data_IF_819730518399
#
_entry.id   IF_819730518399
#
_cell.length_a   1.000
_cell.length_b   1.000
_cell.length_c   1.000
_cell.angle_alpha   90.00
_cell.angle_beta   90.00
_cell.angle_gamma   90.00
#
_symmetry.space_group_name_H-M   'P 1'
#
loop_
_entity.id
_entity.type
_entity.pdbx_description
1 polymer ?
#
# COMPACT_ATOMS: atom_id res chain seq x y z
N UNK A 1 48.88 5.98 -44.75
CA UNK A 1 49.40 6.75 -43.33
C UNK A 1 48.75 6.49 -42.44
N UNK A 2 48.84 5.75 -41.38
CA UNK A 2 49.64 5.70 -40.34
C UNK A 2 49.64 6.69 -39.43
N UNK A 3 49.62 7.00 -38.11
CA UNK A 3 49.54 6.09 -36.98
C UNK A 3 49.20 6.93 -35.54
N UNK A 4 48.72 6.33 -34.27
CA UNK A 4 48.95 4.82 -34.36
C UNK A 4 48.26 4.40 -32.86
N UNK A 5 47.34 3.58 -32.44
CA UNK A 5 46.69 3.21 -31.22
C UNK A 5 48.01 3.15 -30.02
N UNK A 6 47.87 3.00 -28.68
CA UNK A 6 48.48 2.12 -27.94
C UNK A 6 47.25 2.21 -26.49
N UNK A 7 47.12 1.63 -25.52
CA UNK A 7 47.77 -0.28 -25.64
C UNK A 7 47.31 -0.88 -24.56
N UNK A 8 46.87 -1.95 -24.41
CA UNK A 8 46.22 -2.96 -23.20
C UNK A 8 47.18 -2.57 -22.16
N UNK A 9 46.55 -2.69 -20.90
CA UNK A 9 47.85 -3.08 -19.74
C UNK A 9 46.95 -4.52 -18.85
N UNK A 10 47.27 -5.49 -19.27
CA UNK A 10 46.54 -6.46 -17.93
C UNK A 10 47.24 -6.61 -16.53
N UNK A 11 47.26 -6.62 -15.22
CA UNK A 11 47.56 -6.66 -14.26
C UNK A 11 47.00 -8.42 -13.71
N UNK A 12 48.12 -9.23 -13.84
CA UNK A 12 47.60 -10.73 -13.28
C UNK A 12 48.15 -11.11 -11.84
N UNK A 13 47.78 -12.06 -10.95
CA UNK A 13 48.06 -12.53 -9.94
C UNK A 13 48.68 -11.83 -8.53
N UNK A 14 47.63 -12.20 -7.37
CA UNK A 14 48.28 -12.21 -6.15
C UNK A 14 47.39 -13.07 -5.51
N UNK A 15 47.73 -14.18 -4.76
CA UNK A 15 47.37 -14.89 -4.36
C UNK A 15 48.04 -15.28 -2.67
N UNK A 16 47.44 -15.23 -1.90
CA UNK A 16 47.88 -15.54 -0.67
C UNK A 16 46.92 -16.30 0.57
N UNK A 17 47.82 -17.51 0.89
CA UNK A 17 47.27 -19.03 2.27
C UNK A 17 48.30 -18.54 3.12
N UNK A 18 47.38 -19.10 4.27
CA UNK A 18 47.92 -19.14 5.75
C UNK A 18 46.84 -18.92 6.54
N UNK A 19 46.43 -20.28 6.68
CA UNK A 19 46.60 -21.11 7.95
C UNK A 19 46.87 -20.82 9.35
N UNK A 20 46.09 -21.80 9.89
CA UNK A 20 46.34 -21.97 11.82
C UNK A 20 45.75 -21.19 12.95
N UNK A 21 45.34 -21.05 13.91
CA UNK A 21 45.41 -22.93 14.89
C UNK A 21 44.09 -22.64 15.29
N UNK A 22 43.68 -23.78 15.23
CA UNK A 22 42.64 -24.33 16.49
C UNK A 22 42.40 -23.81 18.15
N UNK A 23 41.12 -24.27 18.91
CA UNK A 23 40.84 -24.31 19.77
C UNK A 23 39.88 -24.94 20.56
N UNK A 24 39.64 -25.95 21.04
CA UNK A 24 38.59 -27.11 21.09
C UNK A 24 37.69 -26.76 22.60
N UNK A 25 36.74 -27.36 22.79
CA UNK A 25 36.29 -27.90 24.44
C UNK A 25 35.85 -27.29 25.65
N UNK A 26 35.08 -28.15 26.44
CA UNK A 26 33.85 -28.84 26.03
C UNK A 26 33.07 -29.14 27.08
N UNK A 27 31.67 -29.67 27.39
CA UNK A 27 30.74 -30.40 27.95
C UNK A 27 30.13 -29.34 29.11
N UNK A 28 29.17 -29.54 29.76
CA UNK A 28 28.01 -30.71 29.53
C UNK A 28 26.57 -29.84 30.55
N UNK A 29 25.36 -30.41 30.73
CA UNK A 29 24.99 -31.38 30.90
C UNK A 29 24.61 -31.33 32.83
N UNK A 30 23.78 -31.69 33.41
CA UNK A 30 22.56 -32.14 32.94
C UNK A 30 21.36 -31.97 33.98
N UNK A 31 20.47 -32.19 33.75
CA UNK A 31 19.15 -32.59 35.18
C UNK A 31 19.11 -32.11 36.43
N UNK A 32 17.59 -31.65 36.32
CA UNK A 32 16.49 -31.72 37.04
C UNK A 32 17.00 -32.43 39.32
N UNK A 33 15.59 -31.76 39.58
CA UNK A 33 15.23 -32.61 40.68
C UNK A 33 14.37 -31.80 41.81
N UNK A 34 13.11 -31.67 41.71
CA UNK A 34 11.39 -31.85 42.72
C UNK A 34 11.90 -32.50 44.20
N UNK A 35 11.15 -32.15 45.07
CA UNK A 35 9.99 -31.80 45.55
C UNK A 35 8.98 -31.45 46.99
N UNK A 36 8.14 -31.51 46.73
CA UNK A 36 7.16 -31.72 47.95
C UNK A 36 7.30 -30.62 49.17
N UNK A 37 6.14 -29.96 49.74
CA UNK A 37 4.65 -30.66 50.33
C UNK A 37 3.75 -29.84 51.40
N UNK A 38 2.28 -29.34 51.17
CA UNK A 38 0.92 -28.77 51.96
C UNK A 38 1.47 -28.11 53.22
N UNK A 39 0.53 -27.61 53.68
CA UNK A 39 0.04 -27.11 54.50
C UNK A 39 -1.94 -26.31 54.42
N UNK A 40 -2.88 -26.92 54.35
CA UNK A 40 -4.34 -26.28 54.64
C UNK A 40 -4.63 -26.05 55.84
N UNK A 41 -5.21 -24.32 56.49
CA UNK A 41 -6.47 -24.51 56.55
C UNK A 41 -7.15 -22.50 56.66
N UNK A 42 -8.48 -23.53 56.59
CA UNK A 42 -9.26 -21.95 56.63
C UNK A 42 -10.05 -21.45 57.94
N UNK A 43 -10.55 -20.16 58.01
CA UNK A 43 -12.08 -19.67 58.18
C UNK A 43 -11.59 -18.21 58.06
N UNK A 44 -13.16 -17.88 57.63
CA UNK A 44 -13.95 -16.40 58.18
C UNK A 44 -13.59 -15.16 58.11
N UNK A 45 -13.67 -14.23 58.02
CA UNK A 45 -14.47 -12.73 58.40
C UNK A 45 -15.03 -12.08 57.33
N UNK A 46 -15.92 -11.30 57.56
CA UNK A 46 -16.74 -10.48 56.20
C UNK A 46 -16.11 -9.08 56.93
N UNK A 47 -15.97 -7.91 55.98
CA UNK A 47 -16.09 -6.71 55.96
C UNK A 47 -16.02 -6.23 54.69
N UNK A 48 -16.62 -4.77 54.01
CA UNK A 48 -17.67 -3.78 53.53
C UNK A 48 -17.87 -3.61 52.12
N UNK A 49 -18.84 -3.85 51.28
CA UNK A 49 -18.48 -3.05 49.96
C UNK A 49 -18.41 -1.99 50.23
N UNK A 50 -17.08 -1.37 49.56
CA UNK A 50 -16.64 -0.24 48.88
C UNK A 50 -17.24 0.23 47.26
N UNK A 51 -18.21 1.08 47.29
CA UNK A 51 -18.75 1.50 46.23
C UNK A 51 -17.56 2.30 45.49
N UNK A 52 -16.84 1.39 45.08
CA UNK A 52 -15.58 2.43 44.05
C UNK A 52 -16.34 3.16 43.15
N UNK A 53 -16.83 4.22 42.80
CA UNK A 53 -16.98 4.83 41.09
C UNK A 53 -15.99 4.85 40.61
N UNK A 54 -15.16 4.08 39.50
CA UNK A 54 -14.33 3.78 38.88
C UNK A 54 -14.68 4.41 37.73
N UNK A 55 -14.36 5.83 37.88
CA UNK A 55 -14.21 6.79 36.17
C UNK A 55 -13.37 6.03 35.75
N UNK A 56 -13.90 5.25 34.68
CA UNK A 56 -13.12 4.54 33.47
C UNK A 56 -12.31 5.20 32.55
N UNK A 57 -11.19 5.07 32.74
CA UNK A 57 -10.41 5.40 31.40
C UNK A 57 -10.44 5.32 30.40
N UNK A 58 -10.34 6.41 29.86
CA UNK A 58 -10.53 6.11 28.12
C UNK A 58 -10.29 4.93 27.51
N UNK A 59 -8.80 4.13 28.26
CA UNK A 59 -8.51 2.98 27.82
C UNK A 59 -8.68 1.75 28.32
N UNK A 60 -10.43 1.65 29.04
CA UNK A 60 -11.23 0.79 29.11
C UNK A 60 -12.17 0.36 28.43
N UNK A 61 -12.54 1.12 27.23
CA UNK A 61 -13.09 0.94 25.91
C UNK A 61 -13.25 -0.17 25.44
N UNK A 62 -14.29 -1.22 25.09
CA UNK A 62 -13.60 -2.13 24.43
C UNK A 62 -13.69 -1.89 22.62
N UNK A 63 -12.85 -2.41 22.40
CA UNK A 63 -12.48 -1.24 20.75
C UNK A 63 -11.36 -0.53 20.77
N UNK A 64 -10.77 -0.13 21.97
CA UNK A 64 -9.76 1.22 21.92
C UNK A 64 -8.34 0.57 21.85
N UNK A 65 -7.32 1.09 21.05
CA UNK A 65 -6.15 1.35 20.54
C UNK A 65 -5.06 1.62 21.43
N UNK A 66 -3.91 1.00 21.67
CA UNK A 66 -2.99 1.56 21.92
C UNK A 66 -2.20 2.32 21.36
N UNK A 67 -1.64 1.76 20.13
CA UNK A 67 -0.74 2.26 19.12
C UNK A 67 -1.78 2.89 17.88
N UNK A 68 -1.10 3.66 17.19
CA UNK A 68 -1.20 4.68 15.92
C UNK A 68 -1.93 3.48 15.19
N UNK A 69 -2.59 2.72 14.31
CA UNK A 69 -3.13 2.00 13.17
C UNK A 69 -3.07 2.63 11.72
N UNK A 70 -2.40 2.04 10.51
CA UNK A 70 -1.92 2.11 9.68
C UNK A 70 -2.38 1.62 8.72
N UNK A 71 -2.92 2.02 7.13
CA UNK A 71 -3.06 1.07 6.19
C UNK A 71 -3.01 1.43 5.04
N UNK A 72 -3.58 0.60 3.72
CA UNK A 72 -3.97 1.83 2.13
C UNK A 72 -5.16 2.03 1.98
N UNK A 73 -5.51 3.08 1.85
CA UNK A 73 -7.02 2.92 0.55
C UNK A 73 -7.10 3.31 -0.85
N UNK A 74 -7.38 2.42 -1.22
CA UNK A 74 -8.22 2.83 -3.00
C UNK A 74 -9.34 2.96 -2.81
N UNK A 75 -10.09 3.83 -3.88
CA UNK A 75 -11.49 4.25 -4.20
C UNK A 75 -11.33 4.57 -5.74
N UNK A 76 -11.88 3.45 -6.38
CA UNK A 76 -12.04 3.68 -7.98
C UNK A 76 -13.55 3.76 -8.38
N UNK A 77 -13.98 5.15 -8.95
CA UNK A 77 -15.15 5.11 -9.65
C UNK A 77 -14.92 5.06 -11.48
N UNK A 78 -15.47 4.34 -11.63
CA UNK A 78 -14.91 4.39 -13.26
C UNK A 78 -14.13 4.15 -13.72
N UNK A 79 -12.85 3.61 -13.43
CA UNK A 79 -11.85 3.83 -13.74
C UNK A 79 -10.59 5.05 -13.10
N UNK A 80 -11.35 5.88 -12.14
CA UNK A 80 -10.46 7.09 -11.85
C UNK A 80 -11.04 7.27 -10.59
N UNK A 81 -9.41 6.97 -9.89
CA UNK A 81 -8.71 6.93 -8.79
C UNK A 81 -9.25 8.48 -7.88
N UNK A 82 -9.91 8.17 -6.40
CA UNK A 82 -10.06 9.04 -5.61
C UNK A 82 -8.92 9.85 -5.50
N UNK A 83 -8.63 11.02 -5.08
CA UNK A 83 -7.26 11.29 -4.71
C UNK A 83 -7.39 12.21 -2.98
N UNK A 84 -6.93 10.76 -2.06
CA UNK A 84 -7.00 11.08 -1.14
C UNK A 84 -6.01 12.23 -0.29
N UNK A 85 -5.28 13.15 -1.12
CA UNK A 85 -4.26 13.65 -0.94
C UNK A 85 -5.36 14.87 -0.71
N UNK A 86 -6.27 15.03 -0.71
CA UNK A 86 -7.10 16.35 -0.56
C UNK A 86 -7.21 17.13 0.63
N UNK A 87 -6.86 18.06 1.23
CA UNK A 87 -7.44 18.59 2.74
C UNK A 87 -8.40 18.11 3.08
N UNK A 88 -9.40 18.14 2.71
CA UNK A 88 -10.79 17.56 2.72
C UNK A 88 -10.94 16.36 4.21
N UNK A 89 -10.13 15.64 3.41
CA UNK A 89 -9.78 13.93 3.96
C UNK A 89 -8.83 13.75 5.30
N UNK A 90 -8.13 15.21 5.59
CA UNK A 90 -7.09 15.14 6.45
C UNK A 90 -7.51 15.54 8.28
N UNK A 91 -7.39 15.13 9.27
CA UNK A 91 -7.70 15.12 10.35
C UNK A 91 -7.71 16.15 10.92
N UNK A 92 -6.19 17.21 10.69
CA UNK A 92 -6.64 18.86 10.91
C UNK A 92 -7.55 19.30 10.76
N UNK A 93 -8.30 19.04 9.19
CA UNK A 93 -9.21 19.91 8.98
C UNK A 93 -10.45 19.42 8.66
N UNK A 94 -10.79 18.82 9.76
CA UNK A 94 -12.11 17.58 9.86
C UNK A 94 -12.04 17.45 11.25
N UNK A 95 -11.64 17.18 12.11
CA UNK A 95 -11.83 16.90 13.75
C UNK A 95 -12.53 17.74 14.69
N UNK A 96 -12.46 19.06 14.11
CA UNK A 96 -13.36 20.15 14.65
C UNK A 96 -14.79 19.76 14.37
N UNK A 97 -15.46 19.52 13.50
CA UNK A 97 -16.79 19.47 12.65
C UNK A 97 -17.10 17.91 12.98
N UNK A 98 -16.27 16.91 12.88
CA UNK A 98 -16.32 15.73 13.26
C UNK A 98 -15.41 14.72 13.65
N UNK A 99 -15.30 15.13 15.70
CA UNK A 99 -14.62 14.12 15.70
C UNK A 99 -14.29 12.80 16.23
N UNK A 100 -15.13 12.30 15.94
CA UNK A 100 -15.10 10.70 15.25
C UNK A 100 -13.83 10.21 14.05
N UNK A 101 -13.88 11.56 13.01
CA UNK A 101 -12.72 11.15 12.16
C UNK A 101 -11.44 10.24 12.78
N UNK A 102 -11.06 10.79 14.08
CA UNK A 102 -9.93 10.04 14.65
C UNK A 102 -10.01 8.66 14.26
N UNK A 103 -10.95 8.30 14.38
CA UNK A 103 -11.20 6.75 14.10
C UNK A 103 -10.64 5.78 12.71
N UNK A 104 -10.76 6.87 11.80
CA UNK A 104 -10.33 6.70 9.96
C UNK A 104 -10.04 8.07 9.64
N UNK A 105 -8.93 8.36 9.20
CA UNK A 105 -8.64 9.49 8.31
C UNK A 105 -7.15 9.84 7.88
N UNK A 106 -7.22 10.82 6.99
CA UNK A 106 -5.68 11.15 6.62
C UNK A 106 -4.85 12.25 6.62
N UNK A 107 -3.67 12.52 6.93
CA UNK A 107 -2.61 13.73 7.23
C UNK A 107 -1.72 14.40 5.78
N UNK A 108 -1.26 15.57 5.59
CA UNK A 108 -0.81 16.24 4.78
C UNK A 108 0.60 15.42 4.46
N UNK A 109 0.85 14.82 5.63
CA UNK A 109 2.51 14.84 5.82
C UNK A 109 2.74 13.59 6.14
N UNK A 110 1.89 12.76 6.88
CA UNK A 110 2.65 11.39 7.80
C UNK A 110 3.58 10.64 6.85
N UNK A 111 2.09 9.88 6.01
CA UNK A 111 3.04 9.08 4.99
C UNK A 111 2.35 8.53 3.90
N UNK A 112 1.77 9.13 2.94
CA UNK A 112 1.20 9.28 1.53
C UNK A 112 -0.31 9.27 1.43
N UNK A 113 -0.72 9.58 -0.30
CA UNK A 113 -1.88 9.88 -0.57
C UNK A 113 -2.79 8.74 -0.16
N UNK A 114 -2.27 7.64 0.25
CA UNK A 114 -3.83 6.62 0.08
C UNK A 114 -3.14 6.06 1.70
N UNK A 115 -2.31 7.02 2.03
CA UNK A 115 -2.76 5.94 3.29
C UNK A 115 -3.67 6.38 4.46
N UNK A 116 -4.06 5.45 5.52
CA UNK A 116 -5.10 5.56 6.56
C UNK A 116 -4.82 5.45 7.61
N UNK A 117 -5.25 6.38 8.95
CA UNK A 117 -4.51 6.41 10.12
C UNK A 117 -5.57 6.14 11.23
N UNK A 118 -5.48 5.77 11.99
CA UNK A 118 -6.76 5.13 12.96
C UNK A 118 -5.64 5.52 14.44
N UNK A 119 -5.97 6.21 15.33
CA UNK A 119 -5.66 6.57 16.56
C UNK A 119 -6.15 6.12 18.01
N UNK A 120 -7.47 5.56 17.54
CA UNK A 120 -8.03 5.57 18.86
C UNK A 120 -9.51 4.38 19.07
N UNK A 121 -10.24 3.81 18.07
CA UNK A 121 -10.77 2.84 18.28
C UNK A 121 -11.46 1.73 16.80
N UNK A 122 -11.55 0.56 17.15
CA UNK A 122 -11.64 0.07 15.81
C UNK A 122 -13.31 -0.12 15.72
N UNK A 123 -13.06 0.12 13.85
CA UNK A 123 -14.60 0.94 13.45
C UNK A 123 -14.95 -0.44 12.37
N UNK A 124 -16.03 -1.12 11.95
CA UNK A 124 -16.25 -0.94 10.70
C UNK A 124 -15.38 -0.85 9.45
N UNK A 125 -15.13 -1.14 8.37
CA UNK A 125 -15.16 -0.51 7.53
C UNK A 125 -16.09 -0.04 6.48
N UNK A 126 -17.43 -0.24 7.06
CA UNK A 126 -18.70 0.67 6.37
C UNK A 126 -18.59 1.66 7.40
N UNK A 127 -18.25 1.75 8.35
CA UNK A 127 -17.84 3.16 9.33
C UNK A 127 -16.83 3.95 9.00
N UNK A 128 -15.71 3.44 8.93
CA UNK A 128 -14.55 3.77 8.05
C UNK A 128 -14.69 4.73 7.09
N UNK A 129 -15.57 4.50 5.72
CA UNK A 129 -15.59 4.87 4.81
C UNK A 129 -16.43 5.97 5.02
N UNK A 130 -17.56 6.00 5.87
CA UNK A 130 -18.79 7.03 6.04
C UNK A 130 -18.02 8.21 7.27
N UNK A 131 -16.92 7.97 7.64
CA UNK A 131 -15.99 9.09 8.24
C UNK A 131 -15.73 10.30 7.24
N UNK A 132 -14.80 9.76 5.90
CA UNK A 132 -14.55 10.50 4.74
C UNK A 132 -15.37 11.44 4.45
N UNK A 133 -15.26 12.33 4.70
CA UNK A 133 -16.04 13.70 3.59
C UNK A 133 -15.95 13.48 2.09
N UNK A 134 -17.71 13.10 1.57
CA UNK A 134 -17.63 13.25 0.14
C UNK A 134 -18.09 11.65 -0.13
N UNK A 135 -17.51 10.79 1.17
CA UNK A 135 -17.80 9.35 0.38
C UNK A 135 -19.21 8.58 1.68
N UNK A 136 -19.73 8.21 0.84
CA UNK A 136 -21.01 7.35 1.80
C UNK A 136 -20.58 5.69 1.37
N UNK A 137 -21.17 4.91 2.09
CA UNK A 137 -21.24 3.40 2.48
C UNK A 137 -22.55 3.13 3.08
N UNK A 138 -23.58 2.03 2.19
CA UNK A 138 -24.63 1.34 3.07
C UNK A 138 -24.69 0.17 2.43
N UNK A 139 -25.60 -0.79 3.23
CA UNK A 139 -26.53 -1.92 1.92
C UNK A 139 -27.52 -1.52 1.88
N UNK A 140 -28.60 -1.43 0.58
CA UNK A 140 -30.06 -1.86 0.31
C UNK A 140 -30.12 -3.60 0.31
N UNK A 141 -31.25 -3.91 0.33
CA UNK A 141 -31.64 -5.42 0.25
C UNK A 141 -30.68 -6.54 -0.22
N UNK A 142 -29.80 -6.10 0.68
CA UNK A 142 -28.63 -7.34 0.41
C UNK A 142 -27.28 -6.93 -0.94
N UNK A 143 -27.47 -5.87 -1.23
CA UNK A 143 -26.42 -5.04 -2.53
C UNK A 143 -25.90 -4.11 -1.57
N UNK A 144 -24.83 -3.61 -2.33
CA UNK A 144 -23.70 -2.46 -2.09
C UNK A 144 -24.34 -1.13 -2.67
N UNK A 145 -23.87 -0.08 -1.89
CA UNK A 145 -24.32 1.14 -2.43
C UNK A 145 -23.10 1.76 -1.84
N UNK A 146 -23.03 2.85 -2.71
CA UNK A 146 -21.46 3.53 -3.21
C UNK A 146 -22.28 5.27 -3.12
N UNK A 147 -21.88 6.13 -2.04
CA UNK A 147 -21.84 7.28 -2.62
C UNK A 147 -20.62 8.23 -3.11
N UNK A 148 -19.97 9.44 -3.60
CA UNK A 148 -19.08 9.86 -4.23
C UNK A 148 -19.40 10.95 -4.42
N UNK A 149 -19.13 11.79 -4.26
CA UNK A 149 -19.35 13.61 -3.90
C UNK A 149 -20.85 14.36 -4.45
N UNK A 150 -21.94 13.32 -3.63
CA UNK A 150 -23.31 13.26 -3.89
C UNK A 150 -23.86 12.70 -5.19
N UNK A 151 -23.09 11.74 -5.94
CA UNK A 151 -23.63 11.00 -6.94
C UNK A 151 -23.65 9.39 -5.89
N UNK A 152 -24.49 8.78 -6.56
CA UNK A 152 -25.20 7.54 -5.60
C UNK A 152 -24.94 6.28 -6.85
N UNK A 153 -24.43 5.35 -6.55
CA UNK A 153 -24.03 4.11 -7.08
C UNK A 153 -24.36 3.05 -6.39
N UNK A 154 -25.28 2.19 -6.95
CA UNK A 154 -26.52 1.40 -6.36
C UNK A 154 -25.72 -0.19 -7.34
N UNK A 155 -25.32 -1.07 -6.51
CA UNK A 155 -25.70 -2.34 -7.06
C UNK A 155 -26.06 -3.24 -7.45
N UNK A 156 -27.51 -2.57 -7.08
CA UNK A 156 -28.74 -3.58 -7.28
C UNK A 156 -29.04 -2.73 -9.01
N UNK A 157 -28.33 -1.77 -9.16
CA UNK A 157 -29.07 -0.74 -11.01
C UNK A 157 -28.02 -1.79 -11.71
N UNK A 158 -28.97 -2.17 -12.66
CA UNK A 158 -28.56 -2.71 -14.22
C UNK A 158 -27.38 -2.14 -14.64
N UNK A 159 -26.44 -2.73 -14.20
CA UNK A 159 -25.28 -2.33 -15.26
C UNK A 159 -23.69 -1.26 -14.15
N UNK A 160 -24.39 -1.18 -13.17
CA UNK A 160 -23.52 -1.30 -12.04
C UNK A 160 -22.53 -1.93 -11.25
N UNK A 161 -21.52 -2.28 -11.00
CA UNK A 161 -20.91 -3.39 -10.30
C UNK A 161 -19.70 -2.51 -8.65
N UNK A 162 -20.49 -3.31 -7.68
CA UNK A 162 -19.37 -2.29 -6.83
C UNK A 162 -18.45 -3.98 -6.07
N UNK A 163 -17.90 -3.20 -5.83
CA UNK A 163 -16.84 -4.74 -4.85
C UNK A 163 -15.97 -3.91 -4.20
N UNK A 164 -15.48 -4.80 -2.97
CA UNK A 164 -14.74 -4.18 -1.92
C UNK A 164 -14.26 -5.26 -1.19
N UNK A 165 -12.65 -5.29 -1.16
CA UNK A 165 -11.78 -5.99 -0.92
C UNK A 165 -10.58 -5.65 -0.17
N UNK A 166 -10.45 -6.36 0.72
CA UNK A 166 -9.29 -6.23 1.61
C UNK A 166 -7.96 -7.02 1.49
N UNK A 167 -6.98 -6.45 0.76
CA UNK A 167 -5.49 -7.10 -0.16
C UNK A 167 -6.61 -7.56 -1.29
N UNK A 168 -6.87 -8.96 -1.64
CA UNK A 168 -7.16 -9.91 -2.07
C UNK A 168 -8.41 -10.32 -2.52
N UNK A 169 -8.74 -10.73 -1.14
CA UNK A 169 -10.07 -11.09 -0.03
C UNK A 169 -11.41 -10.14 -0.76
N UNK A 170 -12.18 -10.77 -0.78
CA UNK A 170 -13.66 -9.86 -0.99
C UNK A 170 -14.36 -10.00 0.09
N UNK A 171 -14.37 -8.71 1.01
CA UNK A 171 -15.37 -8.75 2.02
C UNK A 171 -16.85 -8.20 2.16
N UNK A 172 -17.35 -8.11 3.41
CA UNK A 172 -18.14 -7.66 4.13
C UNK A 172 -18.66 -6.13 4.76
N UNK A 173 -17.94 -5.20 4.96
CA UNK A 173 -17.48 -4.09 5.04
C UNK A 173 -18.82 -3.39 6.16
N UNK A 174 -19.60 -4.13 6.15
CA UNK A 174 -20.94 -3.95 7.90
C UNK A 174 -20.40 -4.98 8.55
N UNK A 175 -19.92 -5.98 8.16
CA UNK A 175 -19.05 -6.92 9.06
C UNK A 175 -17.32 -7.16 9.63
N UNK A 176 -16.87 -6.29 8.61
CA UNK A 176 -15.44 -6.64 8.53
C UNK A 176 -14.84 -5.26 9.47
N UNK A 177 -14.22 -5.45 10.25
CA UNK A 177 -13.47 -4.39 11.68
C UNK A 177 -12.26 -3.97 11.02
N UNK A 178 -11.66 -2.99 10.66
CA UNK A 178 -10.78 -2.34 10.16
C UNK A 178 -9.50 -2.98 10.76
N UNK A 179 -8.32 -3.57 10.59
CA UNK A 179 -7.12 -4.24 11.47
C UNK A 179 -5.52 -3.23 10.65
N UNK A 180 -4.70 -3.52 11.62
CA UNK A 180 -3.37 -2.91 11.39
C UNK A 180 -2.79 -3.15 10.20
N UNK A 181 -2.62 -2.54 9.10
CA UNK A 181 -2.29 -3.25 7.74
C UNK A 181 -2.96 -3.35 6.58
N UNK A 182 -4.14 -3.04 7.12
CA UNK A 182 -5.01 -3.38 5.49
C UNK A 182 -4.97 -2.83 4.65
N UNK A 183 -5.11 -3.07 3.29
CA UNK A 183 -4.85 -2.34 1.85
C UNK A 183 -6.71 -2.87 1.84
N UNK A 184 -7.23 -1.75 1.49
CA UNK A 184 -8.53 -1.80 0.91
C UNK A 184 -8.81 -1.21 -0.38
N UNK A 185 -9.20 -1.68 -1.48
CA UNK A 185 -10.19 -1.88 -2.55
C UNK A 185 -11.43 -1.69 -2.75
N UNK A 186 -11.83 -0.44 -2.62
CA UNK A 186 -13.29 -0.59 -3.59
C UNK A 186 -13.42 0.23 -5.00
N UNK A 187 -14.12 -0.67 -5.46
CA UNK A 187 -13.90 -0.43 -7.29
C UNK A 187 -15.75 -0.51 -7.50
N UNK A 188 -16.38 1.23 -8.26
CA UNK A 188 -17.60 1.23 -8.27
C UNK A 188 -17.34 1.08 -9.94
N UNK A 189 -17.94 0.44 -10.69
CA UNK A 189 -18.25 0.74 -12.33
C UNK A 189 -19.56 0.68 -12.86
N UNK A 190 -19.54 1.88 -13.96
CA UNK A 190 -20.83 1.73 -14.37
C UNK A 190 -20.55 1.47 -15.72
N UNK A 191 -22.07 1.19 -16.57
CA UNK A 191 -21.79 0.77 -18.12
C UNK A 191 -21.71 2.38 -19.24
N UNK A 192 -21.60 3.46 -18.36
CA UNK A 192 -21.32 4.91 -19.13
C UNK A 192 -19.96 4.92 -19.48
N UNK A 193 -19.01 4.40 -18.45
CA UNK A 193 -17.76 4.51 -18.20
C UNK A 193 -17.02 3.93 -19.47
N UNK A 194 -17.81 3.43 -20.36
CA UNK A 194 -16.75 2.43 -21.15
C UNK A 194 -16.76 3.46 -22.62
N UNK A 195 -15.70 4.68 -22.37
CA UNK A 195 -15.89 5.86 -24.03
C UNK A 195 -15.24 4.51 -25.07
N UNK A 196 -15.16 4.13 -25.98
CA UNK A 196 -14.67 3.52 -26.86
C UNK A 196 -13.90 4.31 -27.42
N UNK A 197 -12.86 4.20 -27.58
CA UNK A 197 -11.37 5.34 -27.87
C UNK A 197 -11.10 4.06 -29.29
N UNK A 198 -9.97 4.76 -30.24
CA UNK A 198 -9.50 3.38 -30.92
C UNK A 198 -8.21 3.54 -30.40
N UNK A 199 -7.93 3.96 -29.03
CA UNK A 199 -6.36 4.20 -28.08
C UNK A 199 -6.96 3.43 -26.81
N UNK A 200 -6.25 2.48 -26.51
CA UNK A 200 -6.13 1.63 -25.22
C UNK A 200 -5.76 2.46 -24.15
N UNK A 201 -6.66 2.66 -22.90
CA UNK A 201 -6.46 3.71 -22.01
C UNK A 201 -6.51 3.12 -20.80
N UNK A 202 -5.53 3.59 -19.60
CA UNK A 202 -6.27 3.39 -18.28
C UNK A 202 -5.20 4.23 -17.16
N UNK A 203 -5.26 3.75 -16.16
CA UNK A 203 -4.30 4.15 -14.67
C UNK A 203 -3.02 3.37 -14.44
N UNK A 204 -2.27 3.94 -14.63
CA UNK A 204 -0.65 3.12 -14.09
C UNK A 204 -0.18 3.85 -12.64
N UNK A 205 -0.51 3.69 -12.06
CA UNK A 205 -0.60 4.78 -10.40
C UNK A 205 0.85 3.95 -9.60
N UNK A 206 1.75 4.47 -9.56
CA UNK A 206 3.27 4.49 -8.66
C UNK A 206 3.46 5.30 -7.29
N UNK A 207 3.67 4.40 -6.51
CA UNK A 207 4.33 4.66 -4.94
C UNK A 207 5.40 3.98 -4.70
N UNK A 208 6.24 5.11 -4.36
CA UNK A 208 7.77 4.35 -4.04
C UNK A 208 7.87 5.16 -2.65
N UNK A 209 8.18 4.40 -1.16
CA UNK A 209 7.74 4.36 -0.20
C UNK A 209 6.87 5.61 0.73
N UNK A 210 5.64 5.18 0.14
CA UNK A 210 4.31 6.31 0.66
C UNK A 210 4.44 7.60 -0.66
N UNK A 211 5.59 7.41 -1.10
CA UNK A 211 5.42 8.84 -2.57
C UNK A 211 4.77 8.47 -3.65
N UNK A 212 3.42 8.91 -4.37
CA UNK A 212 3.29 8.98 -4.83
C UNK A 212 4.09 9.64 -6.25
N UNK A 213 4.65 8.63 -7.18
CA UNK A 213 5.11 9.37 -8.78
C UNK A 213 4.48 11.02 -8.84
N UNK A 214 4.93 11.82 -8.79
CA UNK A 214 3.67 12.75 -9.41
C UNK A 214 4.03 12.65 -11.08
N UNK A 215 3.52 12.48 -11.75
CA UNK A 215 3.73 12.41 -13.33
C UNK A 215 3.38 13.78 -13.83
N UNK A 216 2.69 14.63 -13.42
CA UNK A 216 2.26 15.63 -13.94
C UNK A 216 3.57 17.04 -14.18
N UNK A 217 4.43 16.93 -13.79
CA UNK A 217 5.52 17.91 -13.38
C UNK A 217 6.81 18.04 -14.15
N UNK A 218 6.79 18.13 -15.46
CA UNK A 218 8.10 18.12 -16.14
C UNK A 218 8.72 17.06 -16.74
N UNK A 219 9.10 16.65 -17.55
CA UNK A 219 9.64 15.27 -18.48
C UNK A 219 9.15 14.29 -18.14
N UNK A 220 7.95 13.96 -18.28
CA UNK A 220 8.04 12.31 -19.24
C UNK A 220 8.70 12.52 -20.56
N UNK A 221 9.93 11.54 -19.98
CA UNK A 221 10.40 11.28 -21.27
C UNK A 221 9.78 10.31 -22.48
N UNK A 222 9.94 10.90 -23.47
CA UNK A 222 9.09 9.90 -24.20
C UNK A 222 9.91 8.58 -24.30
N UNK A 223 9.25 7.57 -23.90
CA UNK A 223 9.90 6.15 -24.36
C UNK A 223 9.97 6.03 -25.82
N UNK A 224 10.95 5.14 -26.52
CA UNK A 224 10.96 5.30 -27.99
C UNK A 224 10.42 4.50 -28.61
N UNK A 225 8.68 4.57 -28.10
CA UNK A 225 7.59 3.67 -29.20
C UNK A 225 6.47 5.42 -28.90
N UNK A 226 6.73 5.61 -30.12
CA UNK A 226 5.19 6.58 -30.61
C UNK A 226 3.91 6.48 -30.27
N UNK A 227 3.83 5.24 -29.47
CA UNK A 227 2.68 4.60 -29.73
C UNK A 227 1.96 4.60 -27.87
N UNK A 228 2.85 3.96 -26.79
CA UNK A 228 2.60 4.19 -25.62
C UNK A 228 3.41 5.70 -24.91
N UNK A 229 2.38 6.19 -24.06
CA UNK A 229 2.64 7.62 -23.43
C UNK A 229 1.61 7.82 -22.43
N UNK A 230 2.51 8.44 -21.74
CA UNK A 230 1.49 9.67 -20.40
C UNK A 230 1.51 11.26 -21.17
N UNK A 231 0.31 12.06 -20.77
CA UNK A 231 -0.11 13.15 -21.37
C UNK A 231 -0.02 13.66 -20.42
N UNK A 232 0.23 15.22 -20.94
CA UNK A 232 -0.40 16.52 -20.32
C UNK A 232 -1.51 16.81 -20.64
N UNK A 233 -2.34 16.68 -19.82
CA UNK A 233 -3.89 16.61 -20.65
C UNK A 233 -4.95 16.96 -19.60
N UNK A 234 -4.09 16.78 -18.29
CA UNK A 234 -4.80 17.30 -16.81
C UNK A 234 -4.83 15.46 -15.94
N UNK A 235 -5.05 14.38 -17.49
CA UNK A 235 -5.82 13.35 -16.73
C UNK A 235 -4.29 12.70 -16.23
N UNK A 236 -4.16 13.11 -14.48
CA UNK A 236 -3.28 12.42 -13.93
C UNK A 236 -2.84 10.65 -13.57
N UNK A 237 -1.90 10.60 -13.43
CA UNK A 237 -1.80 8.46 -14.29
C UNK A 237 -2.25 8.13 -15.25
N UNK A 238 -2.82 8.55 -16.44
CA UNK A 238 -3.26 7.51 -17.24
C UNK A 238 -2.23 7.53 -18.22
N UNK A 239 -2.61 7.08 -18.74
CA UNK A 239 -1.52 6.04 -19.59
C UNK A 239 -2.47 5.92 -21.10
N UNK A 240 -2.20 5.85 -22.32
CA UNK A 240 -2.24 5.34 -23.91
C UNK A 240 -1.53 4.65 -24.68
N UNK A 241 -2.14 3.60 -25.04
CA UNK A 241 -1.91 3.07 -25.97
C UNK A 241 -2.56 3.18 -27.75
N UNK A 242 -1.35 2.90 -28.82
CA UNK A 242 -2.06 2.97 -30.14
C UNK A 242 -1.23 1.87 -31.30
N UNK A 243 -0.40 1.25 -30.28
CA UNK A 243 0.56 0.16 -30.64
C UNK A 243 0.24 -1.56 -29.99
N UNK A 244 1.08 -2.29 -30.48
CA UNK A 244 1.06 -3.34 -29.56
C UNK A 244 0.93 -3.34 -27.92
N UNK A 245 0.45 -4.54 -27.22
CA UNK A 245 0.45 -4.27 -25.91
C UNK A 245 1.66 -4.19 -25.82
N UNK A 246 1.85 -3.55 -24.00
CA UNK A 246 3.10 -3.53 -23.31
C UNK A 246 3.05 -3.85 -21.89
N UNK A 247 3.70 -4.71 -21.06
CA UNK A 247 3.46 -5.13 -20.44
C UNK A 247 3.79 -3.95 -19.25
N UNK A 248 3.41 -4.43 -17.96
CA UNK A 248 3.17 -3.26 -16.54
C UNK A 248 5.23 -2.66 -16.42
N UNK A 249 5.97 -3.88 -16.65
CA UNK A 249 7.38 -3.04 -16.82
C UNK A 249 8.09 -2.67 -17.66
N UNK A 250 7.76 -2.79 -19.43
CA UNK A 250 7.57 -1.75 -19.86
C UNK A 250 6.84 0.08 -19.42
N UNK A 251 5.83 -0.16 -19.38
CA UNK A 251 4.99 0.98 -18.80
C UNK A 251 5.55 2.09 -17.85
N UNK A 252 6.50 1.04 -16.78
CA UNK A 252 7.47 1.11 -15.88
C UNK A 252 8.67 2.15 -16.13
N UNK A 253 9.33 1.51 -17.36
CA UNK A 253 10.42 2.02 -17.69
C UNK A 253 9.74 3.04 -18.88
N UNK A 254 8.67 3.43 -19.19
CA UNK A 254 8.15 4.95 -19.73
C UNK A 254 8.84 6.13 -18.57
N UNK A 255 8.60 5.61 -16.91
CA UNK A 255 8.35 6.81 -16.44
C UNK A 255 9.95 7.18 -15.93
N UNK A 256 9.99 8.71 -15.62
CA UNK A 256 11.62 9.31 -15.50
C UNK A 256 12.11 9.02 -14.37
N UNK A 257 13.31 8.56 -14.56
CA UNK A 257 14.07 7.86 -13.43
C UNK A 257 13.32 6.43 -12.80
N UNK A 258 12.71 6.03 -13.18
CA UNK A 258 12.15 4.65 -12.92
C UNK A 258 13.03 3.71 -13.99
N UNK A 259 13.40 2.76 -13.36
CA UNK A 259 14.01 1.67 -14.21
C UNK A 259 13.11 0.60 -13.56
N UNK A 260 12.50 -1.07 -14.16
CA UNK A 260 11.95 -1.81 -13.62
C UNK A 260 12.80 -3.51 -13.87
N UNK A 261 13.02 -4.17 -14.04
CA UNK A 261 13.78 -5.88 -13.94
C UNK A 261 13.11 -6.66 -13.00
N UNK A 262 13.32 -7.74 -13.47
CA UNK A 262 13.09 -9.26 -13.44
C UNK A 262 14.46 -9.39 -12.99
N UNK A 263 15.15 -10.00 -12.01
CA UNK A 263 16.40 -10.38 -11.98
C UNK A 263 16.87 -11.83 -12.06
N UNK A 264 17.93 -12.63 -12.39
CA UNK A 264 18.59 -14.28 -12.52
C UNK A 264 18.01 -15.17 -11.60
N UNK A 265 17.64 -14.62 -10.41
CA UNK A 265 16.55 -15.64 -9.39
C UNK A 265 14.88 -15.24 -9.85
N UNK A 266 14.35 -14.04 -10.12
CA UNK A 266 12.87 -14.52 -10.99
C UNK A 266 12.56 -13.17 -10.03
N UNK A 267 13.25 -12.71 -8.53
CA UNK A 267 13.19 -11.33 -7.94
C UNK A 267 12.80 -10.19 -9.04
N UNK A 268 11.93 -9.39 -8.14
CA UNK A 268 11.31 -8.16 -8.98
C UNK A 268 12.55 -6.96 -8.49
N UNK A 269 12.88 -6.05 -9.39
CA UNK A 269 13.68 -5.18 -8.70
C UNK A 269 13.09 -3.74 -9.41
N UNK A 270 12.95 -2.71 -8.71
CA UNK A 270 12.78 -1.48 -8.92
C UNK A 270 13.59 -0.67 -8.29
N UNK A 271 14.42 0.33 -9.78
CA UNK A 271 15.27 1.21 -9.38
C UNK A 271 14.23 2.69 -9.14
N UNK A 272 14.42 3.55 -8.60
CA UNK A 272 13.90 4.82 -8.64
C UNK A 272 15.10 6.32 -8.59
N UNK A 273 15.49 6.75 -9.77
CA UNK A 273 17.04 7.35 -9.51
C UNK A 273 16.81 8.88 -9.41
N UNK A 274 15.97 9.37 -8.28
CA UNK A 274 16.14 10.25 -7.69
C UNK A 274 16.87 10.95 -6.71
N UNK A 275 18.15 11.56 -7.02
CA UNK A 275 19.09 11.60 -6.00
C UNK A 275 18.92 12.35 -4.46
N UNK A 276 18.02 12.06 -3.80
CA UNK A 276 17.61 12.02 -2.59
C UNK A 276 17.10 10.97 -1.48
N UNK A 277 17.09 10.96 -0.18
CA UNK A 277 17.22 9.89 0.61
C UNK A 277 15.85 8.46 0.28
N UNK A 278 14.83 9.31 -0.90
CA UNK A 278 13.74 8.39 -1.03
C UNK A 278 13.94 7.67 -2.25
N UNK A 279 15.08 8.08 -3.00
CA UNK A 279 15.19 7.27 -4.30
C UNK A 279 16.18 5.42 -3.71
N UNK A 280 16.50 5.02 -4.37
CA UNK A 280 17.26 3.69 -4.43
C UNK A 280 16.73 2.75 -5.07
N UNK A 281 17.13 1.22 -4.78
CA UNK A 281 17.24 0.34 -5.53
C UNK A 281 16.44 -0.95 -4.70
N UNK A 282 15.34 -1.05 -4.93
CA UNK A 282 14.47 -2.01 -4.21
C UNK A 282 14.90 -3.28 -4.47
N UNK A 283 14.67 -4.07 -3.64
CA UNK A 283 14.84 -5.34 -4.29
C UNK A 283 13.75 -6.48 -3.54
N UNK A 284 12.78 -6.76 -3.95
CA UNK A 284 11.35 -8.22 -3.66
C UNK A 284 11.84 -8.76 -2.70
N UNK A 285 11.42 -8.76 -1.45
CA UNK A 285 11.59 -9.60 -0.28
C UNK A 285 13.08 -9.51 0.26
N UNK A 286 14.10 -8.67 -0.02
CA UNK A 286 15.25 -8.12 0.61
C UNK A 286 14.80 -6.92 1.05
N UNK A 287 16.32 -7.24 2.34
CA UNK A 287 15.99 -5.61 2.57
C UNK A 287 14.41 -5.10 3.32
N UNK A 288 13.79 -5.85 4.11
CA UNK A 288 12.49 -5.56 4.46
C UNK A 288 11.94 -4.63 3.17
N UNK A 289 11.30 -4.94 1.98
CA UNK A 289 11.31 -3.93 0.90
C UNK A 289 10.40 -5.54 0.46
N UNK A 290 9.15 -4.25 0.09
CA UNK A 290 8.22 -5.11 -0.66
C UNK A 290 7.51 -4.36 -1.86
N UNK A 291 7.32 -5.16 -3.06
CA UNK A 291 7.53 -4.58 -4.49
C UNK A 291 6.02 -5.50 -4.66
N UNK A 292 4.94 -4.46 -4.72
CA UNK A 292 3.25 -5.15 -4.92
C UNK A 292 2.66 -4.60 -6.16
N UNK A 293 2.51 -4.67 -7.32
CA UNK A 293 2.12 -4.81 -8.57
C UNK A 293 0.53 -5.61 -8.26
N UNK A 294 -0.54 -4.36 -8.22
CA UNK A 294 -1.60 -5.51 -8.56
C UNK A 294 -2.74 -4.59 -9.74
N UNK A 295 -3.11 -5.38 -10.62
CA UNK A 295 -4.25 -4.70 -11.46
C UNK A 295 -5.44 -4.71 -10.42
N UNK A 296 -6.09 -3.41 -9.88
CA UNK A 296 -6.70 -3.51 -9.22
C UNK A 296 -6.85 -4.23 -7.62
N UNK A 297 -7.61 -5.30 -7.37
CA UNK A 297 -7.58 -6.40 -6.12
C UNK A 297 -6.90 -7.55 -6.58
N UNK A 298 -6.53 -7.03 -7.88
CA UNK A 298 -5.66 -9.03 -8.40
C UNK A 298 -3.92 -8.53 -8.53
N UNK A 299 -3.44 -9.41 -8.16
CA UNK A 299 -1.87 -9.50 -8.21
C UNK A 299 -1.38 -9.82 -9.76
N UNK A 300 -0.22 -9.14 -10.25
CA UNK A 300 0.02 -9.43 -11.30
C UNK A 300 1.35 -9.28 -11.58
N UNK A 301 2.01 -10.58 -12.09
CA UNK A 301 3.85 -10.28 -12.58
C UNK A 301 3.87 -9.62 -13.64
N UNK A 302 4.58 -8.17 -13.20
CA UNK A 302 4.77 -7.56 -14.68
C UNK A 302 5.58 -7.48 -15.55
N UNK A 303 6.38 -8.20 -15.46
CA UNK A 303 7.01 -8.48 -16.77
C UNK A 303 6.13 -9.50 -17.85
N UNK A 304 5.03 -9.82 -17.14
CA UNK A 304 3.91 -10.99 -18.32
C UNK A 304 2.59 -10.22 -18.28
N UNK A 305 2.10 -9.50 -17.75
CA UNK A 305 0.99 -8.97 -17.57
C UNK A 305 1.09 -7.61 -18.59
N UNK A 306 0.13 -7.58 -20.20
CA UNK A 306 0.30 -7.25 -20.96
C UNK A 306 -1.00 -5.90 -20.29
N UNK A 307 -0.89 -4.50 -20.65
CA UNK A 307 -1.82 -3.63 -20.33
C UNK A 307 -3.11 -3.57 -21.44
N UNK A 308 -4.33 -3.52 -20.60
CA UNK A 308 -5.68 -3.83 -21.37
C UNK A 308 -6.35 -2.67 -21.38
N UNK A 309 -6.97 -2.09 -22.24
CA UNK A 309 -8.09 -0.98 -22.37
C UNK A 309 -8.86 -0.77 -20.82
N UNK A 310 -8.80 -0.22 -19.84
CA UNK A 310 -9.72 0.47 -18.53
C UNK A 310 -9.10 -0.26 -17.63
N UNK A 311 -7.65 -0.73 -17.66
CA UNK A 311 -6.78 -1.69 -16.58
C UNK A 311 -6.75 -0.33 -15.38
N UNK A 312 -6.94 -0.12 -14.33
CA UNK A 312 -6.09 0.51 -13.38
C UNK A 312 -5.46 -0.78 -12.38
N UNK A 313 -4.05 -0.05 -12.16
CA UNK A 313 -2.83 -0.41 -12.08
C UNK A 313 -2.38 0.08 -11.03
N UNK A 314 -1.52 -0.36 -9.78
CA UNK A 314 -1.15 0.09 -8.51
C UNK A 314 -0.20 -0.76 -8.80
N UNK A 315 1.23 0.36 -8.49
CA UNK A 315 2.40 -0.37 -8.35
C UNK A 315 3.18 0.15 -6.81
N UNK A 316 3.40 -0.53 -5.61
CA UNK A 316 3.58 -0.07 -4.79
C UNK A 316 5.15 -0.36 -4.33
N UNK A 317 6.27 0.33 -4.33
CA UNK A 317 7.36 0.16 -3.54
C UNK A 317 7.37 0.65 -2.22
N UNK A 318 7.78 -0.41 -1.38
CA UNK A 318 8.11 0.58 0.25
C UNK A 318 9.68 -0.58 1.07
N UNK A 319 10.40 0.30 1.54
CA UNK A 319 10.94 -0.40 2.65
C UNK A 319 11.40 0.03 4.01
N UNK A 320 10.75 -0.50 5.11
CA UNK A 320 11.09 -0.42 6.47
C UNK A 320 11.97 0.45 6.64
N UNK A 321 12.99 0.43 6.04
CA UNK A 321 14.18 1.38 5.89
C UNK A 321 13.48 3.00 5.45
N UNK A 322 12.77 3.12 4.98
CA UNK A 322 12.59 4.65 3.80
C UNK A 322 12.88 5.56 5.27
N UNK A 323 13.27 6.68 4.72
CA UNK A 323 13.18 7.62 5.48
C UNK A 323 11.39 8.36 5.73
N UNK A 324 10.73 8.75 7.28
CA UNK A 324 9.42 8.78 6.92
C UNK A 324 9.45 10.30 6.12
N UNK A 325 8.55 10.22 5.85
CA UNK A 325 7.79 11.56 4.44
C UNK A 325 7.87 13.64 5.04
N UNK A 326 8.67 13.43 5.24
CA UNK A 326 8.94 14.82 5.72
C UNK A 326 8.84 16.30 4.78
#
# INVERSE_FOLDING_TARGET
MSDKNPTRRRILLGASTLVGLAGCTSLGADEATTPETTQQKASDTASPTETVSQTATEEDVPGYIEDHWHGRLFVEIDGDIVDFAQPKYYLDNIEDERPETVYFHFHDSAHGPNEWSNEKQVVTFERALNLLPGIEYTRRDGDHVVGYEGTTYDGADDGTDVSVHRGTERIDPTTYEVENGDDFWVSVRTAEGSTAGSDRSGQLVVDVNNRRLNEGGETFRRVDTDQFEFRDDGERYRWYNTGEPVTVAEALGALPNVEYRQDSAGDHVFDYGTGGDLGGTYHDAADATEILVRQRATPVDPTTYELQDGDVVWVYVHTDNAPNNN
#
